data_IF_065356703882
#
_entry.id   IF_065356703882
#
_cell.length_a   1.000
_cell.length_b   1.000
_cell.length_c   1.000
_cell.angle_alpha   90.00
_cell.angle_beta   90.00
_cell.angle_gamma   90.00
#
_symmetry.space_group_name_H-M   'P 1'
#
loop_
_entity.id
_entity.type
_entity.pdbx_description
1 polymer ?
#
# COMPACT_ATOMS: atom_id res chain seq x y z
N UNK A 1 -4.61 -6.93 -5.71
CA UNK A 1 -4.23 -8.16 -6.09
C UNK A 1 -2.36 -7.69 -5.70
N UNK A 2 -1.47 -8.59 -4.98
CA UNK A 2 0.30 -7.42 -5.19
C UNK A 2 1.06 -8.20 -5.97
N UNK A 3 1.56 -8.12 -6.82
CA UNK A 3 2.63 -9.04 -7.58
C UNK A 3 4.01 -8.77 -8.09
N UNK A 4 4.56 -9.65 -8.23
CA UNK A 4 6.07 -8.80 -9.08
C UNK A 4 5.86 -9.33 -10.49
N UNK A 5 6.49 -8.09 -11.02
CA UNK A 5 6.95 -7.80 -12.30
C UNK A 5 7.39 -9.08 -13.23
N UNK A 6 8.19 -9.61 -12.57
CA UNK A 6 8.79 -10.73 -13.25
C UNK A 6 7.77 -12.34 -13.89
N UNK A 7 7.03 -12.40 -12.69
CA UNK A 7 5.70 -13.57 -13.05
C UNK A 7 5.13 -13.09 -14.06
N UNK A 8 4.77 -11.83 -14.32
CA UNK A 8 3.93 -11.29 -14.98
C UNK A 8 4.65 -11.07 -16.49
N UNK A 9 5.10 -10.52 -16.63
CA UNK A 9 6.33 -11.05 -18.17
C UNK A 9 6.06 -12.66 -18.32
N UNK A 10 6.88 -12.95 -17.96
CA UNK A 10 6.72 -14.84 -17.84
C UNK A 10 5.40 -15.03 -18.64
N UNK A 11 3.69 -14.74 -17.44
CA UNK A 11 2.68 -15.43 -18.00
C UNK A 11 2.24 -14.24 -19.36
N UNK A 12 2.66 -13.17 -19.58
CA UNK A 12 2.48 -12.65 -20.63
C UNK A 12 1.30 -11.43 -19.53
N UNK A 13 1.25 -10.14 -19.87
CA UNK A 13 0.50 -9.44 -19.64
C UNK A 13 -1.03 -9.38 -19.94
N UNK A 14 -1.38 -9.52 -21.16
CA UNK A 14 -2.84 -9.40 -21.43
C UNK A 14 -3.39 -10.56 -20.99
N UNK A 15 -2.47 -11.86 -21.16
CA UNK A 15 -3.74 -12.91 -20.40
C UNK A 15 -3.60 -12.74 -19.28
N UNK A 16 -2.65 -12.28 -18.20
CA UNK A 16 -2.75 -12.09 -16.94
C UNK A 16 -4.00 -11.14 -16.44
N UNK A 17 -4.10 -9.94 -17.30
CA UNK A 17 -5.13 -9.48 -16.87
C UNK A 17 -6.54 -9.69 -17.13
N UNK A 18 -6.69 -10.32 -18.36
CA UNK A 18 -8.22 -11.61 -18.45
C UNK A 18 -8.30 -12.26 -17.30
N UNK A 19 -7.44 -13.28 -17.12
CA UNK A 19 -7.72 -14.06 -15.99
C UNK A 19 -7.64 -13.48 -14.40
N UNK A 20 -7.01 -12.27 -14.28
CA UNK A 20 -7.44 -11.70 -13.20
C UNK A 20 -8.35 -11.13 -13.24
N UNK A 21 -8.88 -10.37 -13.92
CA UNK A 21 -10.70 -9.44 -14.08
C UNK A 21 -11.28 -10.73 -13.99
N UNK A 22 -11.34 -11.94 -14.71
CA UNK A 22 -11.99 -12.97 -14.65
C UNK A 22 -12.14 -13.72 -13.34
N UNK A 23 -11.06 -13.59 -12.57
CA UNK A 23 -11.14 -14.07 -10.89
C UNK A 23 -11.50 -13.34 -10.16
N UNK A 24 -12.28 -11.83 -10.37
CA UNK A 24 -12.72 -10.78 -9.24
C UNK A 24 -11.43 -9.81 -8.72
N UNK A 25 -10.37 -9.73 -9.57
CA UNK A 25 -9.24 -8.87 -8.76
C UNK A 25 -9.98 -7.47 -9.27
N UNK A 26 -9.62 -6.79 -8.32
CA UNK A 26 -10.46 -5.36 -8.39
C UNK A 26 -8.93 -3.73 -9.17
N UNK A 27 -7.47 -4.87 -8.19
CA UNK A 27 -6.57 -3.90 -8.74
C UNK A 27 -5.46 -4.68 -8.62
N UNK A 28 -4.33 -3.65 -8.88
CA UNK A 28 -3.03 -4.60 -8.80
C UNK A 28 -2.11 -3.86 -8.31
N UNK A 29 -1.28 -4.46 -7.76
CA UNK A 29 0.15 -3.50 -7.00
C UNK A 29 1.40 -4.42 -7.55
N UNK A 30 1.95 -3.40 -8.04
CA UNK A 30 3.30 -4.34 -8.81
C UNK A 30 4.22 -3.29 -8.16
N UNK A 31 5.08 -3.24 -6.94
CA UNK A 31 6.40 -3.03 -6.51
C UNK A 31 7.30 -2.77 -6.91
N UNK A 32 7.61 -3.61 -8.31
CA UNK A 32 9.12 -3.29 -8.60
C UNK A 32 8.72 -3.26 -10.47
N UNK A 33 7.58 -2.53 -10.59
CA UNK A 33 7.18 -2.31 -11.99
C UNK A 33 7.86 -0.74 -12.25
N UNK A 34 8.77 -0.52 -12.90
CA UNK A 34 9.26 0.82 -13.36
C UNK A 34 8.03 1.62 -13.99
N UNK A 35 8.26 2.90 -13.46
CA UNK A 35 7.33 4.10 -13.67
C UNK A 35 6.99 4.33 -15.68
N UNK A 36 7.86 3.94 -16.14
CA UNK A 36 8.25 4.29 -17.90
C UNK A 36 7.22 3.05 -18.40
N UNK A 37 7.12 1.70 -17.63
CA UNK A 37 6.47 0.48 -18.13
C UNK A 37 4.93 0.76 -17.57
N UNK A 38 4.98 0.99 -16.33
CA UNK A 38 3.40 1.55 -16.06
C UNK A 38 2.45 2.27 -16.55
N UNK A 39 2.75 3.69 -17.07
CA UNK A 39 2.00 4.09 -18.40
C UNK A 39 1.39 2.94 -19.54
N UNK A 40 2.41 2.09 -20.07
CA UNK A 40 1.70 0.85 -20.74
C UNK A 40 0.88 -0.44 -20.10
N UNK A 41 1.18 -0.45 -19.11
CA UNK A 41 0.57 -1.75 -18.35
C UNK A 41 -0.88 -0.73 -17.73
N UNK A 42 -0.72 0.33 -17.30
CA UNK A 42 -1.97 0.88 -16.58
C UNK A 42 -3.19 0.94 -18.06
N UNK A 43 -2.89 1.26 -19.03
CA UNK A 43 -4.10 0.83 -20.37
C UNK A 43 -4.39 -0.17 -19.75
N UNK A 44 -3.58 -1.13 -20.16
CA UNK A 44 -4.15 -2.44 -20.14
C UNK A 44 -4.60 -2.67 -18.82
N UNK A 45 -4.68 -2.66 -17.96
CA UNK A 45 -5.17 -3.04 -16.56
C UNK A 45 -6.39 -2.23 -16.34
N UNK A 46 -7.04 -1.01 -17.26
CA UNK A 46 -7.58 -0.22 -16.83
C UNK A 46 -8.49 -0.92 -18.48
N UNK A 47 -8.76 -1.49 -18.92
CA UNK A 47 -9.03 -2.14 -20.49
C UNK A 47 -9.77 -3.18 -19.62
N UNK A 48 -9.53 -3.91 -19.10
CA UNK A 48 -10.28 -4.91 -17.60
C UNK A 48 -10.65 -4.32 -16.55
N UNK A 49 -11.09 -3.40 -16.05
CA UNK A 49 -11.69 -2.81 -15.12
C UNK A 49 -10.84 -2.94 -13.80
N UNK A 50 -9.75 -2.83 -14.33
CA UNK A 50 -8.74 -2.97 -12.84
C UNK A 50 -7.97 -1.66 -12.53
N UNK A 51 -7.56 -1.32 -11.38
CA UNK A 51 -6.50 -0.18 -10.93
C UNK A 51 -5.48 -0.89 -10.95
N UNK A 52 -4.47 0.10 -11.50
CA UNK A 52 -3.13 -0.34 -11.04
C UNK A 52 -3.11 0.54 -9.82
N UNK A 53 -1.66 0.14 -8.84
CA UNK A 53 -1.98 1.52 -7.73
C UNK A 53 -0.48 1.45 -8.06
N UNK A 54 0.23 2.67 -7.80
CA UNK A 54 1.33 3.05 -7.93
C UNK A 54 2.08 3.02 -6.19
N UNK A 55 3.50 2.70 -6.10
CA UNK A 55 4.02 3.14 -5.17
C UNK A 55 5.22 4.50 -5.15
N UNK A 56 4.70 5.21 -3.72
CA UNK A 56 5.89 6.53 -3.76
C UNK A 56 6.66 6.10 -2.25
N UNK A 57 7.85 6.59 -2.38
CA UNK A 57 8.75 6.03 -0.98
C UNK A 57 9.26 7.25 -0.73
N UNK A 58 9.60 7.70 0.64
CA UNK A 58 10.40 8.49 0.87
C UNK A 58 11.41 9.16 0.39
N UNK A 59 12.35 8.36 -0.19
CA UNK A 59 13.14 8.59 -1.05
C UNK A 59 12.73 9.67 -2.69
N UNK A 60 11.43 9.38 -3.33
CA UNK A 60 11.14 9.57 -4.55
C UNK A 60 11.22 10.91 -4.86
N UNK A 61 11.55 11.48 -5.70
CA UNK A 61 11.73 12.68 -6.16
C UNK A 61 10.56 13.27 -6.27
N UNK A 62 10.10 14.65 -5.69
CA UNK A 62 8.76 15.69 -6.07
C UNK A 62 7.87 15.66 -7.33
N UNK A 63 9.10 15.66 -8.17
CA UNK A 63 8.37 15.43 -9.60
C UNK A 63 7.92 14.39 -10.15
N UNK A 64 9.12 13.49 -9.68
CA UNK A 64 8.19 11.93 -9.77
C UNK A 64 7.56 11.40 -8.77
N UNK A 65 7.06 11.67 -7.68
CA UNK A 65 5.73 11.24 -7.11
C UNK A 65 4.62 11.82 -7.53
N UNK A 66 4.62 13.51 -8.29
CA UNK A 66 3.52 14.23 -8.84
C UNK A 66 3.29 12.98 -10.08
N UNK A 67 4.19 12.42 -10.80
CA UNK A 67 3.61 11.45 -11.70
C UNK A 67 3.10 10.23 -11.42
N UNK A 68 3.64 9.78 -10.42
CA UNK A 68 3.59 8.67 -9.92
C UNK A 68 1.76 8.65 -9.08
N UNK A 69 1.45 9.40 -8.72
CA UNK A 69 0.39 9.95 -8.11
C UNK A 69 -0.91 10.36 -9.28
N UNK A 70 -0.53 11.00 -10.20
CA UNK A 70 -1.48 11.14 -11.29
C UNK A 70 -1.90 9.96 -12.47
N UNK A 71 -1.03 9.07 -12.18
CA UNK A 71 -1.30 7.56 -12.99
C UNK A 71 -1.58 6.59 -12.33
N UNK A 72 -1.78 6.58 -10.56
CA UNK A 72 -1.72 5.41 -9.81
C UNK A 72 -3.69 5.67 -9.48
N UNK A 73 -4.28 4.81 -10.01
CA UNK A 73 -5.72 4.95 -9.38
C UNK A 73 -5.67 3.88 -8.44
N UNK A 74 -7.68 3.42 -7.83
CA UNK A 74 -7.88 3.52 -6.83
C UNK A 74 -6.87 4.47 -5.52
N UNK A 75 -5.98 3.92 -5.03
CA UNK A 75 -4.95 4.84 -4.16
C UNK A 75 -3.54 4.95 -4.44
N UNK A 76 -2.67 5.52 -3.69
CA UNK A 76 -1.09 5.74 -3.92
C UNK A 76 -0.74 4.71 -2.75
N UNK A 77 0.20 4.52 -3.05
CA UNK A 77 0.36 3.55 -1.29
C UNK A 77 1.91 4.00 -1.86
N UNK A 78 1.65 4.92 -0.17
CA UNK A 78 2.81 4.88 0.49
C UNK A 78 3.74 4.61 1.69
N UNK A 79 4.82 3.95 1.16
CA UNK A 79 5.93 2.97 1.84
C UNK A 79 6.33 4.10 2.42
N UNK A 80 6.06 3.77 4.06
CA UNK A 80 7.09 4.37 4.97
C UNK A 80 8.10 2.94 5.42
N UNK A 81 9.59 3.51 5.39
CA UNK A 81 10.22 3.32 6.15
C UNK A 81 10.49 3.16 7.20
N UNK A 82 10.13 2.17 8.25
CA UNK A 82 10.19 2.36 10.02
C UNK A 82 11.26 1.26 9.90
N UNK A 83 12.13 1.53 9.84
CA UNK A 83 13.40 0.79 10.18
C UNK A 83 14.40 1.91 10.66
N UNK A 84 15.06 1.21 11.94
CA UNK A 84 16.49 1.18 12.54
C UNK A 84 16.46 2.72 13.53
N UNK A 85 16.81 2.02 14.81
CA UNK A 85 17.29 3.08 15.71
C UNK A 85 17.59 4.36 15.26
N UNK A 86 17.35 5.45 16.21
CA UNK A 86 18.05 6.87 16.12
C UNK A 86 17.67 7.69 15.27
N UNK A 87 16.73 7.36 13.88
CA UNK A 87 16.23 8.33 13.42
C UNK A 87 14.78 8.62 13.08
N UNK A 88 14.27 7.88 13.91
CA UNK A 88 12.40 7.54 13.97
C UNK A 88 11.87 8.94 13.91
N UNK A 89 12.28 10.12 14.31
CA UNK A 89 11.76 10.92 14.68
C UNK A 89 11.61 12.09 13.22
N UNK A 90 12.93 11.93 12.51
CA UNK A 90 13.42 12.54 11.40
C UNK A 90 12.40 11.88 10.23
N UNK A 91 12.21 10.38 10.36
CA UNK A 91 11.75 10.04 9.27
C UNK A 91 9.65 9.99 9.47
N UNK A 92 9.60 10.16 10.61
CA UNK A 92 7.98 10.22 10.75
C UNK A 92 7.85 11.63 10.16
N UNK A 93 8.43 12.55 10.70
CA UNK A 93 8.01 14.16 9.89
C UNK A 93 8.27 14.33 8.95
N UNK A 94 8.87 13.18 8.02
CA UNK A 94 9.08 13.19 6.66
C UNK A 94 7.88 12.48 5.88
N UNK A 95 7.58 11.56 6.62
CA UNK A 95 6.02 10.36 5.55
C UNK A 95 4.88 11.62 6.18
N UNK A 96 4.82 12.30 7.32
CA UNK A 96 3.62 13.12 7.41
C UNK A 96 3.77 14.06 6.35
N UNK A 97 5.32 14.95 5.92
CA UNK A 97 5.28 15.84 5.22
C UNK A 97 4.67 15.42 3.89
N UNK A 98 5.07 13.82 3.78
CA UNK A 98 5.02 13.46 2.23
C UNK A 98 3.13 13.28 1.70
N UNK A 99 2.67 12.61 3.05
CA UNK A 99 1.27 12.41 2.93
C UNK A 99 0.13 14.01 2.12
N UNK A 100 1.20 14.98 3.32
CA UNK A 100 0.18 16.62 2.82
C UNK A 100 0.90 16.63 1.31
N UNK A 101 1.93 16.22 0.89
CA UNK A 101 2.45 17.09 -0.44
C UNK A 101 1.79 15.99 -1.36
N UNK A 102 1.35 14.98 -0.75
CA UNK A 102 0.43 14.40 -1.87
C UNK A 102 -1.16 14.66 -2.18
N UNK A 103 -1.64 14.99 -0.61
CA UNK A 103 -2.65 15.55 -0.81
C UNK A 103 -3.10 16.82 -1.73
N UNK A 104 -1.96 17.42 -1.86
CA UNK A 104 -1.57 18.94 -2.39
C UNK A 104 -1.85 18.38 -4.17
N UNK A 105 -1.22 17.28 -4.78
CA UNK A 105 -0.97 16.92 -6.53
C UNK A 105 -2.31 16.32 -6.41
N UNK A 106 -3.34 15.51 -6.19
CA UNK A 106 -4.55 15.30 -6.24
C UNK A 106 -5.07 14.40 -4.83
N UNK A 107 -6.65 14.47 -5.73
CA UNK A 107 -7.36 13.76 -4.19
C UNK A 107 -7.56 12.23 -4.35
N UNK A 108 -6.58 11.57 -4.94
CA UNK A 108 -6.59 10.25 -4.71
C UNK A 108 -5.86 9.40 -2.94
N UNK A 109 -7.02 8.64 -2.38
CA UNK A 109 -6.90 8.30 -1.17
C UNK A 109 -5.39 7.59 -1.29
N UNK A 110 -4.39 7.57 0.24
CA UNK A 110 -3.23 7.18 0.73
C UNK A 110 -3.44 6.38 1.72
N UNK A 111 -2.82 5.14 1.05
CA UNK A 111 -2.48 4.06 2.19
C UNK A 111 -1.23 4.04 1.91
N UNK A 112 -1.04 4.06 3.77
CA UNK A 112 0.30 3.53 4.25
C UNK A 112 0.66 2.36 4.53
N UNK A 113 1.86 1.78 4.14
CA UNK A 113 2.69 0.47 4.53
C UNK A 113 3.84 0.70 4.93
N UNK A 114 4.01 -0.40 4.89
CA UNK A 114 5.74 -1.06 5.53
C UNK A 114 5.76 -0.40 7.20
N UNK A 115 6.07 -1.54 8.02
CA UNK A 115 6.53 -1.41 9.60
C UNK A 115 5.29 -0.63 10.63
N UNK A 116 3.88 -1.22 9.53
CA UNK A 116 2.84 -0.68 10.69
C UNK A 116 2.29 -2.16 11.16
N UNK A 117 2.65 -2.03 12.47
CA UNK A 117 2.37 -3.51 13.60
C UNK A 117 1.97 -3.22 14.82
N UNK A 118 1.62 -1.77 15.57
CA UNK A 118 0.89 -1.98 16.61
C UNK A 118 -0.60 -0.70 16.05
N UNK A 119 -1.62 -0.84 17.11
CA UNK A 119 -2.73 0.64 16.97
C UNK A 119 -1.64 1.66 16.77
N UNK A 120 -0.97 2.00 17.96
CA UNK A 120 -0.50 3.58 18.18
C UNK A 120 -0.03 3.49 16.62
N UNK A 121 0.41 3.05 16.09
CA UNK A 121 1.45 3.11 14.69
C UNK A 121 -0.02 3.31 13.80
N UNK A 122 -0.93 2.67 13.81
CA UNK A 122 -2.54 3.09 12.89
C UNK A 122 -2.90 4.38 13.48
N UNK A 123 -2.51 4.84 14.87
CA UNK A 123 -3.66 6.40 15.06
C UNK A 123 -2.06 6.82 14.68
N UNK A 124 -1.14 6.58 14.43
CA UNK A 124 -0.36 7.94 13.93
C UNK A 124 -0.39 8.47 13.09
N UNK A 125 -0.42 7.00 12.04
CA UNK A 125 -0.52 7.34 10.54
C UNK A 125 -1.78 8.18 10.14
N UNK A 126 -2.77 8.01 10.77
CA UNK A 126 -4.09 8.84 10.34
C UNK A 126 -4.24 10.35 11.32
N UNK A 127 -3.42 10.31 12.00
CA UNK A 127 -2.98 11.74 12.09
C UNK A 127 -2.29 12.31 11.39
N UNK A 128 -1.19 11.65 10.89
CA UNK A 128 -1.19 12.71 9.81
C UNK A 128 -1.35 12.92 8.21
N UNK A 129 -3.09 12.26 8.34
CA UNK A 129 -4.04 12.15 7.24
C UNK A 129 -4.40 11.18 6.24
N UNK A 130 -3.34 10.17 6.58
CA UNK A 130 -3.51 9.08 5.26
C UNK A 130 -4.62 8.44 5.50
N UNK A 131 -5.79 7.86 4.06
CA UNK A 131 -7.12 7.62 4.69
C UNK A 131 -6.86 6.06 4.25
N UNK A 132 -5.72 5.23 4.66
CA UNK A 132 -5.67 3.75 5.01
C UNK A 132 -4.23 3.30 5.59
N UNK A 133 -4.20 2.40 6.14
CA UNK A 133 -3.02 1.58 6.34
C UNK A 133 -3.02 -0.09 6.15
N UNK A 134 -2.02 -0.49 5.34
CA UNK A 134 -1.27 -1.36 4.78
C UNK A 134 -0.40 -1.95 5.87
N UNK A 135 -1.19 -3.17 6.36
CA UNK A 135 -0.75 -4.06 7.26
C UNK A 135 -0.13 -6.12 6.62
N UNK A 136 1.04 -5.91 6.73
CA UNK A 136 1.17 -7.31 6.00
C UNK A 136 1.83 -8.33 7.29
N UNK A 137 3.15 -7.86 7.39
CA UNK A 137 3.91 -8.61 8.47
C UNK A 137 3.36 -8.95 9.68
N UNK A 138 2.73 -8.00 10.05
CA UNK A 138 2.43 -8.24 11.49
C UNK A 138 1.59 -9.19 11.61
N UNK A 139 0.08 -9.11 10.45
CA UNK A 139 -0.46 -10.38 10.29
C UNK A 139 0.17 -11.87 10.44
N UNK A 140 1.14 -11.85 9.70
CA UNK A 140 1.73 -12.70 9.21
C UNK A 140 2.69 -13.77 10.42
N UNK A 141 3.14 -12.56 11.33
CA UNK A 141 3.55 -13.13 12.66
C UNK A 141 2.84 -13.46 13.46
N UNK A 142 1.52 -12.92 13.63
CA UNK A 142 0.54 -13.43 14.11
C UNK A 142 0.02 -14.88 14.20
N UNK A 143 -0.15 -15.05 13.09
CA UNK A 143 -0.20 -16.48 12.40
C UNK A 143 0.72 -18.16 12.96
N UNK A 144 1.79 -17.57 12.52
CA UNK A 144 2.93 -18.22 12.84
C UNK A 144 3.29 -18.29 14.62
N UNK A 145 3.44 -17.12 15.26
CA UNK A 145 3.16 -17.66 16.56
C UNK A 145 1.92 -18.17 17.45
N UNK A 146 1.11 -18.22 16.44
CA UNK A 146 -0.36 -19.04 17.36
C UNK A 146 -0.54 -20.76 16.61
N UNK A 147 -0.92 -21.48 18.03
CA UNK A 147 -1.75 -22.72 17.26
C UNK A 147 -2.67 -22.36 16.48
N UNK A 148 -2.83 -23.72 15.76
CA UNK A 148 -3.84 -24.04 14.62
C UNK A 148 -5.02 -23.95 15.37
N UNK A 149 -5.44 -24.21 16.55
CA UNK A 149 -6.77 -23.92 17.32
C UNK A 149 -7.13 -22.46 17.28
N UNK A 150 -6.07 -21.68 17.77
CA UNK A 150 -6.33 -20.25 18.28
C UNK A 150 -6.29 -19.41 16.91
N UNK A 151 -5.60 -20.02 15.63
CA UNK A 151 -5.20 -18.63 14.77
C UNK A 151 -6.23 -17.64 14.65
N UNK A 152 -7.20 -18.59 14.20
CA UNK A 152 -8.33 -17.15 13.61
C UNK A 152 -8.40 -16.15 14.82
N UNK A 153 -9.05 -16.86 15.99
CA UNK A 153 -9.19 -15.80 17.17
C UNK A 153 -8.03 -14.94 17.10
N UNK A 154 -6.64 -15.05 17.31
CA UNK A 154 -6.06 -14.21 17.51
C UNK A 154 -5.85 -13.16 16.45
N UNK A 155 -5.78 -13.87 15.15
CA UNK A 155 -6.03 -12.79 13.94
C UNK A 155 -7.06 -11.78 13.72
N UNK A 156 -8.13 -12.72 14.61
CA UNK A 156 -9.01 -11.99 14.93
C UNK A 156 -9.44 -10.64 15.50
N UNK A 157 -8.96 -11.12 16.86
CA UNK A 157 -8.76 -10.00 17.67
C UNK A 157 -7.72 -8.91 17.03
N UNK A 158 -6.73 -9.58 17.02
CA UNK A 158 -5.70 -8.13 16.32
C UNK A 158 -6.06 -7.30 15.17
N UNK A 159 -6.79 -7.78 14.45
CA UNK A 159 -7.60 -7.00 12.76
C UNK A 159 -8.62 -5.65 13.71
N UNK A 160 -9.59 -6.29 14.80
CA UNK A 160 -10.03 -5.71 15.38
C UNK A 160 -9.45 -4.67 15.73
N UNK A 161 -8.54 -4.71 17.11
CA UNK A 161 -7.62 -3.75 17.83
C UNK A 161 -7.25 -2.67 16.58
N UNK A 162 -6.73 -3.34 15.40
CA UNK A 162 -6.37 -2.58 13.96
C UNK A 162 -7.57 -1.64 13.53
N UNK A 163 -8.09 -1.73 13.59
CA UNK A 163 -9.60 -1.16 12.78
C UNK A 163 -9.69 -0.44 13.77
N UNK A 164 -9.79 -0.45 15.44
CA UNK A 164 -10.57 0.65 16.06
C UNK A 164 -9.92 1.54 16.18
N UNK A 165 -8.76 1.19 15.70
CA UNK A 165 -7.33 2.18 15.87
C UNK A 165 -7.56 2.95 14.47
N UNK A 166 -8.02 2.82 13.61
CA UNK A 166 -8.00 3.13 12.25
C UNK A 166 -9.12 4.28 12.34
N UNK A 167 -10.46 3.62 12.69
CA UNK A 167 -11.66 4.38 13.25
C UNK A 167 -11.90 5.62 13.99
N UNK A 168 -10.81 5.90 14.86
CA UNK A 168 -10.87 6.79 15.91
C UNK A 168 -10.48 8.21 14.85
N UNK A 169 -11.43 9.15 15.39
CA UNK A 169 -11.44 10.42 14.35
C UNK A 169 -10.85 11.23 15.52
N UNK A 170 -10.20 12.07 15.00
CA UNK A 170 -9.77 13.19 15.70
C UNK A 170 -10.98 14.07 16.76
#
# INVERSE_FOLDING_TARGET
MCIRDSPLLCFGFEKFCEMASNAGVSGLIVPDLPLEEAYKFSKLVSNHSMDLILLVAPTTPFERMKQISNHTKGFTYLVSVTGVTGERNKMENRVENLIAKLKDVNSNPIAVGFGISTPEHVKKVREWGADGVIIGSAFVKRISSSSEKDVVDHVGEFCKEMRLAADQKK
#
